data_IF_039252756686
#
_entry.id   IF_039252756686
#
_cell.length_a   1.000
_cell.length_b   1.000
_cell.length_c   1.000
_cell.angle_alpha   90.00
_cell.angle_beta   90.00
_cell.angle_gamma   90.00
#
_symmetry.space_group_name_H-M   'P 1'
#
loop_
_entity.id
_entity.type
_entity.pdbx_description
1 polymer ?
#
# COMPACT_ATOMS: atom_id res chain seq x y z
N UNK A 1 21.47 40.94 29.31
CA UNK A 1 21.93 39.81 28.22
C UNK A 1 20.99 39.14 28.44
N UNK A 2 19.98 38.67 27.67
CA UNK A 2 19.03 37.68 27.53
C UNK A 2 19.58 36.82 27.47
N UNK A 3 20.01 35.27 27.78
CA UNK A 3 20.83 34.21 27.63
C UNK A 3 19.29 33.59 26.26
N UNK A 4 20.37 33.97 25.28
CA UNK A 4 20.05 32.85 23.90
C UNK A 4 19.35 31.75 23.87
N UNK A 5 18.43 31.67 24.03
CA UNK A 5 17.75 29.99 24.15
C UNK A 5 18.18 29.23 23.58
N UNK A 6 19.33 27.69 24.31
CA UNK A 6 19.46 26.85 23.41
C UNK A 6 18.32 26.44 22.70
N UNK A 7 18.89 25.74 21.17
CA UNK A 7 17.80 25.30 20.24
C UNK A 7 17.60 24.16 21.02
N UNK A 8 16.18 23.87 20.53
CA UNK A 8 15.11 22.95 21.51
C UNK A 8 15.81 21.78 20.53
N UNK A 9 16.52 20.72 21.40
CA UNK A 9 16.94 19.24 21.14
C UNK A 9 15.74 18.64 21.48
N UNK A 10 15.21 18.25 19.75
CA UNK A 10 13.87 17.48 19.64
C UNK A 10 14.70 16.17 19.66
N UNK A 11 13.40 15.35 20.78
CA UNK A 11 13.61 14.42 21.49
C UNK A 11 12.95 12.91 20.16
N UNK A 12 13.83 12.25 19.86
CA UNK A 12 13.08 11.28 19.02
C UNK A 12 11.65 10.55 19.59
N UNK A 13 10.91 10.92 18.80
CA UNK A 13 9.49 10.45 18.69
C UNK A 13 8.90 9.37 18.05
N UNK A 14 10.28 9.17 17.47
CA UNK A 14 9.75 7.52 16.31
C UNK A 14 11.03 6.75 16.32
N UNK A 15 11.20 5.32 15.50
CA UNK A 15 12.18 4.54 15.69
C UNK A 15 11.95 4.00 14.70
N UNK A 16 12.76 3.21 13.81
CA UNK A 16 12.60 2.64 13.14
C UNK A 16 14.04 1.35 13.39
N UNK A 17 13.60 -0.17 13.62
CA UNK A 17 14.30 -0.87 14.02
C UNK A 17 14.17 -1.57 13.23
N UNK A 18 15.55 -2.14 12.69
CA UNK A 18 15.68 -3.43 11.91
C UNK A 18 16.71 -4.72 12.32
N UNK A 19 15.77 -5.89 12.09
CA UNK A 19 16.40 -7.48 12.40
C UNK A 19 18.00 -7.55 12.34
N UNK A 20 18.82 -6.52 11.77
CA UNK A 20 19.89 -6.87 12.14
C UNK A 20 20.65 -6.10 13.10
N UNK A 21 19.84 -5.20 13.68
CA UNK A 21 20.01 -4.47 14.87
C UNK A 21 20.52 -3.01 14.60
N UNK A 22 20.34 -2.79 13.35
CA UNK A 22 20.27 -0.88 12.95
C UNK A 22 18.99 -0.13 13.44
N UNK A 23 19.41 0.72 14.28
CA UNK A 23 18.13 1.60 14.36
C UNK A 23 18.17 2.83 14.27
N UNK A 24 17.40 3.29 13.57
CA UNK A 24 17.22 4.53 13.41
C UNK A 24 16.08 5.67 13.94
N UNK A 25 16.62 6.53 14.75
CA UNK A 25 15.70 7.31 15.39
C UNK A 25 15.23 8.86 14.53
N UNK A 26 13.87 9.12 14.89
CA UNK A 26 13.56 10.41 13.71
C UNK A 26 12.10 10.87 14.66
N UNK A 27 11.89 11.94 13.97
CA UNK A 27 10.07 12.60 14.50
C UNK A 27 8.96 11.49 14.06
N UNK A 28 8.05 11.26 14.92
CA UNK A 28 7.31 10.69 14.74
C UNK A 28 6.03 11.07 13.62
N UNK A 29 5.44 10.45 13.28
CA UNK A 29 3.88 10.79 12.07
C UNK A 29 3.17 10.18 12.16
N UNK A 30 1.52 9.91 12.38
CA UNK A 30 0.55 9.79 11.80
C UNK A 30 -0.13 8.65 13.88
N UNK A 31 -0.22 7.72 12.97
CA UNK A 31 -0.28 7.23 14.50
C UNK A 31 0.22 7.11 15.58
N UNK A 32 0.29 7.02 16.72
CA UNK A 32 1.23 6.27 17.98
C UNK A 32 0.81 4.75 17.74
N UNK A 33 2.06 4.19 17.99
CA UNK A 33 2.20 2.58 17.61
C UNK A 33 3.31 1.82 16.73
N UNK A 34 3.30 0.71 16.81
CA UNK A 34 4.30 -0.13 16.50
C UNK A 34 3.82 -1.37 15.27
N UNK A 35 4.37 -0.79 14.49
CA UNK A 35 4.29 -1.63 13.19
C UNK A 35 5.15 -2.61 12.56
N UNK A 36 5.20 -3.93 12.32
CA UNK A 36 6.53 -4.64 12.29
C UNK A 36 5.96 -4.89 10.47
N UNK A 37 6.56 -5.15 9.98
CA UNK A 37 6.84 -5.10 8.09
C UNK A 37 8.18 -5.53 7.63
N UNK A 38 7.94 -5.92 6.40
CA UNK A 38 9.17 -5.57 5.50
C UNK A 38 9.76 -4.24 4.70
N UNK A 39 11.05 -3.78 5.27
CA UNK A 39 10.88 -2.40 4.89
C UNK A 39 11.55 -2.72 3.51
N UNK A 40 10.86 -1.88 2.54
CA UNK A 40 11.21 -1.37 1.11
C UNK A 40 11.32 -0.17 0.81
N UNK A 41 11.57 0.11 -0.55
CA UNK A 41 11.72 2.08 -0.85
C UNK A 41 10.93 2.11 -1.84
N UNK A 42 10.41 3.29 -2.20
CA UNK A 42 10.03 4.01 -3.48
C UNK A 42 10.47 4.89 -4.24
N UNK A 43 11.18 5.24 -5.42
CA UNK A 43 11.37 6.10 -6.02
C UNK A 43 10.58 7.03 -6.65
N UNK A 44 9.42 7.10 -6.58
CA UNK A 44 8.42 7.65 -6.94
C UNK A 44 8.52 9.38 -6.63
N UNK A 45 8.67 10.15 -7.16
CA UNK A 45 8.74 12.06 -6.82
C UNK A 45 7.27 12.20 -6.75
N UNK A 46 5.98 11.78 -6.87
CA UNK A 46 4.90 12.20 -7.03
C UNK A 46 4.11 10.62 -6.57
N UNK A 47 2.61 11.15 -6.07
CA UNK A 47 1.38 10.05 -5.66
C UNK A 47 2.09 9.15 -4.50
N UNK A 48 2.51 9.58 -3.74
CA UNK A 48 2.41 9.15 -2.59
C UNK A 48 1.07 8.50 -1.81
N UNK A 49 -0.08 9.15 -2.71
CA UNK A 49 -1.10 8.91 -1.29
C UNK A 49 -1.55 7.13 -2.35
N UNK A 50 -1.37 7.29 -3.47
CA UNK A 50 -1.77 6.10 -4.62
C UNK A 50 -0.74 5.19 -4.21
N UNK A 51 0.24 5.32 -4.11
CA UNK A 51 1.17 4.23 -3.21
C UNK A 51 1.00 3.89 -1.73
N UNK A 52 0.30 4.68 -0.88
CA UNK A 52 -0.12 4.45 0.89
C UNK A 52 -1.69 3.98 0.61
N UNK A 53 -1.88 3.48 -0.51
CA UNK A 53 -2.92 3.01 -0.49
C UNK A 53 -3.43 2.05 -1.29
N UNK A 54 -2.15 1.59 -2.15
CA UNK A 54 -2.01 0.24 -2.86
C UNK A 54 -1.60 -1.04 -2.28
N UNK A 55 -2.51 -1.85 -2.42
CA UNK A 55 -2.50 -3.73 -1.42
C UNK A 55 -1.45 -4.08 -1.39
N UNK A 56 -0.93 -3.96 -2.66
CA UNK A 56 0.49 -4.49 -3.18
C UNK A 56 1.77 -4.20 -1.40
N UNK A 57 1.64 -3.16 -0.91
CA UNK A 57 2.16 -3.06 0.44
C UNK A 57 1.61 -3.36 1.42
N UNK A 58 0.69 -4.39 1.43
CA UNK A 58 0.73 -5.26 2.80
C UNK A 58 1.41 -5.77 3.42
N UNK A 59 1.78 -5.61 4.56
CA UNK A 59 3.17 -6.08 5.24
C UNK A 59 4.26 -5.36 5.37
N UNK A 60 4.46 -4.10 4.51
CA UNK A 60 5.23 -3.36 4.16
C UNK A 60 5.60 -2.02 5.09
N UNK A 61 6.89 -1.78 5.08
CA UNK A 61 7.21 -0.31 5.88
C UNK A 61 8.20 0.26 4.30
N UNK A 62 7.32 1.35 3.98
CA UNK A 62 7.92 2.18 2.83
C UNK A 62 8.78 3.12 2.69
N UNK A 63 9.68 3.55 2.63
CA UNK A 63 10.61 4.55 2.22
C UNK A 63 10.90 5.13 0.98
N UNK A 64 10.18 6.77 1.14
CA UNK A 64 10.33 7.01 -0.09
C UNK A 64 11.56 7.93 -0.33
N UNK A 65 12.20 8.07 -1.60
CA UNK A 65 13.78 8.49 -1.58
C UNK A 65 13.57 10.17 -2.01
N UNK A 66 12.29 10.18 -2.55
CA UNK A 66 12.20 11.62 -2.76
C UNK A 66 11.61 12.28 -1.31
N UNK A 67 12.67 13.53 -1.09
CA UNK A 67 12.58 14.13 0.09
C UNK A 67 11.37 14.92 0.80
N UNK A 68 10.46 15.52 0.12
CA UNK A 68 9.04 16.12 0.28
C UNK A 68 8.11 15.76 0.08
N UNK A 69 7.63 14.23 1.10
CA UNK A 69 6.38 14.23 1.14
C UNK A 69 5.67 14.45 1.95
N UNK A 70 4.33 14.71 0.88
CA UNK A 70 2.91 15.24 1.65
C UNK A 70 2.50 16.63 0.87
N UNK A 71 3.58 17.34 0.25
CA UNK A 71 3.46 18.98 -0.74
C UNK A 71 1.92 19.19 -1.04
N UNK A 72 1.52 18.39 -1.46
CA UNK A 72 -0.07 18.45 -1.73
C UNK A 72 -1.09 17.47 -0.95
N UNK A 73 -1.04 17.52 0.01
CA UNK A 73 -1.70 16.97 0.90
C UNK A 73 -2.41 15.77 0.53
N UNK A 74 -3.69 15.41 0.88
CA UNK A 74 -4.60 14.06 0.17
C UNK A 74 -5.81 15.08 0.18
N UNK A 75 -6.85 13.97 -0.87
CA UNK A 75 -7.56 13.74 -0.67
C UNK A 75 -8.42 12.20 -1.25
N UNK A 76 -10.04 12.22 -1.31
CA UNK A 76 -10.87 10.79 -1.16
C UNK A 76 -10.81 10.36 -2.88
N UNK A 77 -9.99 10.99 -3.95
CA UNK A 77 -9.95 10.51 -5.24
C UNK A 77 -8.79 10.12 -5.30
N UNK A 78 -7.68 10.34 -4.88
CA UNK A 78 -6.68 9.79 -5.05
C UNK A 78 -5.97 8.18 -4.46
N UNK A 79 -7.41 7.56 -3.94
CA UNK A 79 -6.87 6.29 -3.31
C UNK A 79 -7.32 4.97 -4.39
N UNK A 80 -6.56 4.06 -4.18
CA UNK A 80 -6.03 3.05 -5.18
C UNK A 80 -6.83 1.60 -4.56
N UNK A 81 -7.71 1.79 -3.37
CA UNK A 81 -7.42 0.54 -2.31
C UNK A 81 -9.04 0.12 -3.11
N UNK A 82 -9.94 -0.99 -3.27
CA UNK A 82 -11.30 -1.19 -3.01
C UNK A 82 -11.91 -1.43 -1.98
N UNK A 83 -10.90 -1.96 -0.79
CA UNK A 83 -11.33 -2.28 -0.01
C UNK A 83 -11.13 -1.13 1.47
N UNK A 84 -11.57 -0.15 1.75
CA UNK A 84 -11.95 0.92 2.25
C UNK A 84 -11.44 0.55 4.15
N UNK A 85 -11.87 -0.86 4.00
CA UNK A 85 -12.05 -1.54 5.74
C UNK A 85 -10.85 -2.02 6.16
N UNK A 86 -10.84 -2.58 5.18
CA UNK A 86 -9.15 -3.86 5.15
C UNK A 86 -8.08 -2.65 5.58
N UNK A 87 -7.49 -3.18 7.04
CA UNK A 87 -6.49 -2.51 7.38
C UNK A 87 -5.25 -1.76 6.48
N UNK A 88 -4.97 -0.59 6.57
CA UNK A 88 -4.27 0.16 5.14
C UNK A 88 -3.11 -0.60 4.43
N UNK A 89 -3.49 -0.57 3.30
CA UNK A 89 -2.06 -1.72 2.65
C UNK A 89 -0.81 -2.06 2.86
N UNK A 90 -0.28 0.06 3.19
CA UNK A 90 1.03 -0.28 3.78
C UNK A 90 0.77 -0.47 5.64
N UNK A 91 1.59 -0.81 6.08
CA UNK A 91 2.46 -0.87 7.55
C UNK A 91 2.90 0.28 8.25
N UNK A 92 3.52 1.42 7.87
CA UNK A 92 4.24 2.57 7.73
C UNK A 92 5.01 2.99 6.58
N UNK A 93 5.21 4.18 6.97
CA UNK A 93 5.95 5.01 6.22
C UNK A 93 7.57 5.75 7.03
N UNK A 94 8.46 6.12 5.84
CA UNK A 94 9.66 6.90 6.02
C UNK A 94 10.14 7.67 5.05
N UNK A 95 10.29 8.82 5.95
CA UNK A 95 10.39 9.70 5.12
C UNK A 95 11.74 10.54 5.60
N UNK A 96 12.02 11.71 4.57
CA UNK A 96 13.55 12.06 5.17
C UNK A 96 13.21 13.65 5.73
N UNK A 97 12.33 14.30 5.11
CA UNK A 97 11.84 15.75 5.82
C UNK A 97 10.25 15.43 6.68
N UNK A 98 9.83 16.90 7.29
CA UNK A 98 8.49 16.55 7.88
C UNK A 98 7.85 17.01 6.85
N UNK A 99 6.89 16.30 6.99
CA UNK A 99 5.57 16.86 6.66
C UNK A 99 5.55 18.79 6.38
N UNK A 100 5.07 19.05 5.38
CA UNK A 100 5.10 20.53 5.02
C UNK A 100 3.45 21.07 4.84
N UNK A 101 2.94 21.98 5.19
CA UNK A 101 1.36 22.65 4.74
C UNK A 101 1.43 22.38 3.48
N UNK A 102 -0.14 21.79 3.34
CA UNK A 102 -0.07 20.99 2.05
C UNK A 102 -0.65 22.43 0.71
N UNK A 103 0.17 22.64 -0.07
CA UNK A 103 -0.20 23.38 -1.55
C UNK A 103 -0.94 22.68 -2.83
N UNK A 104 -1.79 22.36 -2.84
CA UNK A 104 -2.55 21.93 -3.94
C UNK A 104 -4.23 22.47 -3.59
N UNK A 105 -4.53 22.22 -5.25
CA UNK A 105 -6.07 22.58 -5.21
C UNK A 105 -7.05 21.71 -5.04
N UNK A 106 -6.28 20.19 -4.73
CA UNK A 106 -7.23 19.07 -4.98
C UNK A 106 -6.77 18.66 -2.97
N UNK A 107 -5.83 19.72 -2.33
CA UNK A 107 -5.71 19.03 -0.94
C UNK A 107 -7.26 19.33 -0.10
N UNK A 108 -7.74 18.12 0.50
CA UNK A 108 -8.81 18.26 1.74
C UNK A 108 -8.33 17.76 2.79
N UNK A 109 -7.16 17.44 2.94
CA UNK A 109 -6.59 17.35 4.28
C UNK A 109 -4.60 17.36 4.23
N UNK A 110 -4.03 17.40 5.49
CA UNK A 110 -3.33 17.07 5.81
C UNK A 110 -2.88 15.84 5.66
N UNK A 111 -1.29 15.09 5.53
CA UNK A 111 -1.10 13.89 5.49
C UNK A 111 -1.07 13.20 6.58
N UNK A 112 -0.29 14.10 7.60
CA UNK A 112 0.02 13.81 8.85
C UNK A 112 -1.16 13.17 9.65
N UNK A 113 -2.16 14.12 9.56
CA UNK A 113 -3.63 14.05 10.08
C UNK A 113 -4.43 12.71 8.92
N UNK A 114 -3.89 12.77 8.29
CA UNK A 114 -4.63 11.73 7.08
C UNK A 114 -4.36 10.12 7.74
N UNK A 115 -2.85 9.76 8.12
CA UNK A 115 -1.93 9.23 8.40
C UNK A 115 -2.74 8.26 10.08
N UNK A 116 -2.74 9.44 10.39
CA UNK A 116 -2.96 9.41 12.01
C UNK A 116 -4.44 8.54 12.17
N UNK A 117 -5.59 9.31 11.18
CA UNK A 117 -6.92 8.64 10.91
C UNK A 117 -7.32 7.45 9.86
N UNK A 118 -5.89 6.94 9.05
CA UNK A 118 -5.96 5.38 8.88
C UNK A 118 -5.04 3.92 9.73
N UNK A 119 -4.78 4.95 10.98
CA UNK A 119 -3.80 4.15 12.01
C UNK A 119 -2.13 3.67 11.01
N UNK A 120 -1.77 4.88 10.28
CA UNK A 120 -0.76 4.26 9.77
C UNK A 120 0.76 5.17 10.68
N UNK A 121 1.78 4.54 10.97
CA UNK A 121 2.82 4.87 11.66
C UNK A 121 3.80 5.24 10.89
N UNK A 122 4.40 6.66 11.17
CA UNK A 122 5.40 7.23 10.04
C UNK A 122 6.27 7.91 10.86
N UNK A 123 7.51 8.20 10.13
CA UNK A 123 8.96 8.70 10.83
C UNK A 123 9.22 9.02 9.67
N UNK A 124 9.93 10.51 10.01
CA UNK A 124 10.39 11.52 9.11
C UNK A 124 11.60 12.29 9.67
N UNK A 125 12.68 13.25 9.20
CA UNK A 125 13.73 13.50 9.50
C UNK A 125 15.10 12.16 9.81
N UNK A 126 15.13 11.44 8.58
CA UNK A 126 16.08 10.37 8.85
C UNK A 126 16.60 10.19 6.97
N UNK A 127 17.96 9.76 7.48
CA UNK A 127 18.73 9.69 6.07
C UNK A 127 17.98 8.25 4.80
N UNK A 128 16.99 8.89 4.61
CA UNK A 128 16.31 7.96 3.62
C UNK A 128 17.39 7.46 1.87
N UNK A 129 18.49 8.45 2.17
CA UNK A 129 19.49 8.29 0.79
C UNK A 129 20.16 7.09 1.29
N UNK A 130 20.55 6.84 2.67
CA UNK A 130 21.40 5.81 3.75
C UNK A 130 20.86 4.65 3.63
N UNK A 131 19.34 4.66 3.79
CA UNK A 131 18.17 3.37 4.26
C UNK A 131 18.36 2.43 2.69
N UNK A 132 17.71 3.51 1.67
CA UNK A 132 18.21 2.82 0.36
C UNK A 132 19.30 2.06 -0.08
N UNK A 133 20.20 2.65 -0.03
CA UNK A 133 21.44 2.25 -0.17
C UNK A 133 21.55 1.19 0.49
N UNK A 134 21.34 1.09 2.12
CA UNK A 134 21.19 -0.31 2.86
C UNK A 134 20.48 -1.56 2.28
N UNK A 135 18.81 -1.24 1.68
CA UNK A 135 17.79 -1.75 1.33
C UNK A 135 18.77 -2.66 -0.08
N UNK A 136 19.32 -1.67 -0.63
CA UNK A 136 19.93 -2.06 -1.87
C UNK A 136 20.93 -2.99 -1.88
N UNK A 137 21.87 -3.24 -0.64
CA UNK A 137 23.02 -3.89 -0.88
C UNK A 137 22.79 -5.07 0.09
N UNK A 138 22.25 -5.16 1.28
CA UNK A 138 21.27 -6.03 2.07
C UNK A 138 20.42 -6.70 1.39
N UNK A 139 19.68 -6.16 0.57
CA UNK A 139 17.68 -7.00 0.23
C UNK A 139 16.89 -6.17 1.40
N UNK A 140 16.06 -6.61 1.30
CA UNK A 140 14.55 -5.97 2.21
C UNK A 140 14.56 -6.66 3.73
N UNK A 141 15.38 -5.77 4.77
CA UNK A 141 14.99 -6.10 6.00
C UNK A 141 14.20 -6.21 6.52
N UNK A 142 13.41 -7.15 7.72
CA UNK A 142 12.23 -7.11 8.47
C UNK A 142 12.85 -5.89 9.79
N UNK A 143 11.79 -5.18 9.35
CA UNK A 143 11.83 -3.91 10.60
C UNK A 143 10.52 -4.03 11.48
N UNK A 144 10.92 -2.94 12.50
CA UNK A 144 9.46 -2.41 13.29
C UNK A 144 9.44 -1.01 13.12
N UNK A 145 8.64 -0.01 12.77
CA UNK A 145 8.20 1.00 12.78
C UNK A 145 7.83 1.53 14.15
N UNK A 146 8.07 2.28 15.01
CA UNK A 146 7.11 2.65 16.21
C UNK A 146 7.08 4.20 16.15
N UNK A 147 5.97 4.75 16.53
CA UNK A 147 5.72 5.70 17.25
C UNK A 147 5.28 6.42 18.39
N UNK A 148 6.00 7.06 19.81
CA UNK A 148 5.50 7.53 20.72
C UNK A 148 5.69 8.73 20.75
N UNK A 149 4.60 9.57 21.26
CA UNK A 149 4.87 10.97 21.44
C UNK A 149 5.76 11.45 22.65
N UNK A 150 5.70 10.28 23.67
CA UNK A 150 6.85 10.38 25.03
C UNK A 150 8.21 10.20 24.97
N UNK A 151 8.43 9.72 23.56
CA UNK A 151 9.90 9.27 23.14
C UNK A 151 10.06 8.35 23.79
N UNK A 152 9.34 7.68 24.85
CA UNK A 152 9.66 6.30 25.43
C UNK A 152 9.84 5.13 24.74
N UNK A 153 11.22 4.57 23.72
CA UNK A 153 11.23 3.68 22.83
C UNK A 153 12.05 2.52 23.09
N UNK A 154 11.61 1.43 23.36
CA UNK A 154 12.43 -0.03 24.20
C UNK A 154 13.10 -0.52 22.60
N UNK A 155 14.16 0.04 22.50
CA UNK A 155 15.47 -0.70 21.19
C UNK A 155 15.14 -1.75 21.19
N UNK A 156 15.66 -2.57 22.63
CA UNK A 156 16.04 -4.31 21.76
C UNK A 156 14.96 -4.99 22.22
N UNK A 157 13.46 -4.29 22.50
CA UNK A 157 12.27 -5.13 22.50
C UNK A 157 12.14 -4.91 20.99
N UNK A 158 12.16 -3.91 20.67
CA UNK A 158 11.97 -3.86 18.96
C UNK A 158 12.21 -4.35 18.08
N UNK A 159 14.18 -4.43 18.49
CA UNK A 159 14.75 -5.38 17.42
C UNK A 159 14.45 -6.81 17.57
N UNK A 160 14.31 -7.31 18.66
CA UNK A 160 13.76 -8.47 18.82
C UNK A 160 12.04 -9.09 18.52
N UNK A 161 11.62 -8.07 18.44
CA UNK A 161 10.57 -8.04 17.51
C UNK A 161 10.50 -8.11 16.06
N UNK A 162 11.43 -7.64 15.45
CA UNK A 162 11.96 -7.35 13.77
C UNK A 162 12.38 -8.43 13.03
N UNK A 163 12.99 -9.22 14.54
CA UNK A 163 13.77 -10.71 13.93
C UNK A 163 12.91 -11.33 14.39
N UNK A 164 11.46 -11.50 15.21
CA UNK A 164 10.88 -12.49 15.42
C UNK A 164 9.39 -12.56 13.95
N UNK A 165 9.43 -11.62 13.57
CA UNK A 165 8.60 -10.97 12.68
C UNK A 165 8.94 -12.10 11.30
N UNK A 166 8.34 -12.92 10.48
CA UNK A 166 8.38 -14.30 9.41
C UNK A 166 8.61 -14.01 8.68
N UNK A 167 8.78 -12.51 8.13
CA UNK A 167 8.71 -12.15 6.68
C UNK A 167 7.99 -12.31 5.45
N UNK A 168 7.82 -12.17 4.27
CA UNK A 168 6.44 -12.30 3.51
C UNK A 168 6.57 -13.34 2.69
N UNK A 169 7.96 -13.91 2.69
CA UNK A 169 7.78 -15.41 1.92
C UNK A 169 6.76 -16.54 2.60
N UNK A 170 6.69 -17.02 1.79
CA UNK A 170 5.13 -18.06 2.35
C UNK A 170 3.68 -17.66 3.36
N UNK A 171 3.98 -16.02 2.92
CA UNK A 171 2.83 -14.84 4.00
C UNK A 171 2.03 -14.98 2.77
N UNK A 172 0.30 -15.31 2.67
CA UNK A 172 -0.73 -15.34 1.71
C UNK A 172 -1.18 -14.20 2.63
N UNK A 173 -0.57 -13.09 2.01
CA UNK A 173 -1.77 -12.07 1.99
C UNK A 173 -2.86 -11.41 1.26
N UNK A 174 -2.39 -12.35 -0.13
CA UNK A 174 -3.93 -11.86 -0.84
C UNK A 174 -5.23 -11.93 -0.58
N UNK A 175 -5.34 -12.98 1.02
CA UNK A 175 -6.99 -13.24 1.38
C UNK A 175 -7.13 -11.95 2.65
N UNK A 176 -5.58 -11.16 3.00
CA UNK A 176 -6.11 -10.04 3.68
C UNK A 176 -6.57 -9.03 3.11
N UNK A 177 -6.39 -8.58 1.75
CA UNK A 177 -6.66 -7.45 1.02
C UNK A 177 -7.71 -7.72 -0.06
N UNK A 178 -8.34 -9.10 -0.25
CA UNK A 178 -9.50 -9.68 -1.64
C UNK A 178 -10.69 -8.73 -0.99
N UNK A 179 -11.77 -9.08 -1.55
CA UNK A 179 -12.93 -8.65 -1.52
C UNK A 179 -13.66 -10.04 -0.76
N UNK A 180 -14.56 -9.81 -0.10
CA UNK A 180 -15.42 -10.83 0.56
C UNK A 180 -16.57 -11.32 0.10
N UNK A 181 -16.53 -10.40 -0.44
CA UNK A 181 -18.27 -10.61 -2.06
C UNK A 181 -17.57 -10.05 -3.01
N UNK A 182 -18.55 -11.09 -4.17
CA UNK A 182 -18.40 -10.51 -5.14
C UNK A 182 -19.37 -8.81 -5.62
N UNK A 183 -18.85 -7.85 -6.29
CA UNK A 183 -19.33 -7.07 -6.84
C UNK A 183 -18.98 -6.64 -8.63
N UNK A 184 -20.15 -5.72 -8.99
CA UNK A 184 -19.44 -4.68 -10.00
C UNK A 184 -19.03 -4.08 -10.46
N UNK A 185 -17.97 -3.42 -10.86
CA UNK A 185 -17.60 -2.35 -11.62
C UNK A 185 -17.97 -1.78 -12.54
N UNK A 186 -18.87 -0.33 -12.74
CA UNK A 186 -18.65 0.62 -13.70
C UNK A 186 -17.85 2.09 -13.43
N UNK A 187 -17.36 2.63 -12.35
CA UNK A 187 -16.50 3.84 -12.87
C UNK A 187 -15.32 3.82 -13.56
N UNK A 188 -15.43 4.99 -14.21
CA UNK A 188 -14.28 4.90 -15.47
C UNK A 188 -13.00 6.04 -14.77
N UNK A 189 -12.13 6.42 -15.46
CA UNK A 189 -10.93 6.75 -15.38
C UNK A 189 -11.44 8.36 -14.54
N UNK A 190 -10.60 9.53 -14.26
CA UNK A 190 -11.11 10.26 -13.57
C UNK A 190 -10.14 11.73 -14.71
N UNK A 191 -10.96 12.52 -14.84
CA UNK A 191 -10.87 13.68 -16.18
C UNK A 191 -10.75 15.33 -15.08
N UNK A 192 -10.02 16.12 -15.01
CA UNK A 192 -9.48 17.22 -14.71
C UNK A 192 -10.79 17.99 -15.29
N UNK A 193 -11.41 18.49 -13.61
CA UNK A 193 -12.87 19.30 -13.91
C UNK A 193 -13.75 18.83 -13.85
N UNK A 194 -14.01 17.42 -14.14
CA UNK A 194 -15.21 16.66 -13.95
C UNK A 194 -15.36 15.31 -12.86
N UNK A 195 -13.86 14.72 -12.54
CA UNK A 195 -13.93 13.82 -11.14
C UNK A 195 -13.87 12.26 -12.13
N UNK A 196 -14.61 11.51 -11.87
CA UNK A 196 -14.84 9.99 -11.78
C UNK A 196 -16.27 10.17 -12.99
N UNK A 197 -16.47 9.22 -14.07
CA UNK A 197 -17.13 8.44 -14.90
C UNK A 197 -17.86 7.64 -14.72
N UNK A 198 -18.78 7.02 -14.99
CA UNK A 198 -19.11 5.40 -15.44
C UNK A 198 -19.47 4.86 -16.67
N UNK A 199 -19.44 3.92 -16.93
CA UNK A 199 -19.55 2.84 -18.41
C UNK A 199 -21.32 2.64 -18.26
N UNK A 200 -21.89 3.04 -19.00
CA UNK A 200 -23.03 3.37 -19.30
C UNK A 200 -23.44 2.13 -20.17
N UNK A 201 -22.63 1.65 -21.22
CA UNK A 201 -22.86 0.91 -22.56
C UNK A 201 -21.70 0.21 -22.64
N UNK A 202 -21.72 -1.03 -21.99
CA UNK A 202 -20.50 -1.91 -22.14
C UNK A 202 -20.55 -3.01 -23.05
N UNK A 203 -19.54 -3.21 -23.99
CA UNK A 203 -20.05 -3.93 -25.26
C UNK A 203 -18.85 -5.41 -24.68
N UNK A 204 -18.14 -5.44 -23.74
CA UNK A 204 -17.69 -6.91 -23.32
C UNK A 204 -17.62 -7.01 -21.59
N UNK A 205 -17.54 -8.55 -21.29
CA UNK A 205 -17.78 -8.99 -20.46
C UNK A 205 -16.32 -9.32 -19.25
N UNK A 206 -15.82 -8.41 -18.50
CA UNK A 206 -14.45 -9.00 -18.03
C UNK A 206 -14.93 -9.66 -16.51
N UNK A 207 -14.09 -10.51 -16.24
CA UNK A 207 -14.64 -11.06 -15.09
C UNK A 207 -13.05 -10.76 -14.28
N UNK A 208 -12.62 -10.08 -13.13
CA UNK A 208 -11.65 -9.83 -12.78
C UNK A 208 -11.58 -10.91 -11.12
N UNK A 209 -10.28 -11.72 -11.03
CA UNK A 209 -10.57 -12.21 -9.69
C UNK A 209 -9.70 -10.57 -8.98
N UNK A 210 -9.75 -10.59 -7.57
CA UNK A 210 -9.43 -9.70 -6.80
C UNK A 210 -8.23 -10.17 -5.76
N UNK A 211 -7.01 -9.98 -5.98
CA UNK A 211 -5.74 -10.45 -5.06
C UNK A 211 -5.23 -9.30 -4.29
N UNK A 212 -6.29 -8.16 -4.32
CA UNK A 212 -5.59 -7.09 -3.76
C UNK A 212 -5.75 -6.00 -5.06
N UNK A 213 -6.65 -5.91 -5.90
CA UNK A 213 -6.92 -5.10 -7.62
C UNK A 213 -6.91 -3.41 -6.93
N UNK A 214 -5.73 -3.04 -7.61
CA UNK A 214 -6.01 -1.51 -7.89
C UNK A 214 -7.39 -1.05 -8.75
N UNK A 215 -8.31 0.29 -7.74
CA UNK A 215 -9.18 0.61 -8.06
C UNK A 215 -8.83 1.19 -9.72
N UNK A 216 -8.07 1.47 -10.17
CA UNK A 216 -7.08 1.81 -11.56
C UNK A 216 -7.04 1.05 -12.35
N UNK A 217 -6.95 -0.25 -12.31
CA UNK A 217 -7.08 -1.25 -12.94
C UNK A 217 -8.53 -1.43 -13.67
N UNK A 218 -9.30 -1.10 -12.24
CA UNK A 218 -10.79 -1.42 -13.01
C UNK A 218 -10.93 -0.83 -13.59
N UNK A 219 -10.94 1.03 -13.48
CA UNK A 219 -10.97 2.54 -14.23
C UNK A 219 -10.59 2.02 -15.69
N UNK A 220 -9.75 1.63 -15.63
CA UNK A 220 -8.78 1.60 -17.63
C UNK A 220 -10.14 0.38 -18.06
N UNK A 221 -10.46 -0.67 -17.51
CA UNK A 221 -11.01 -1.95 -18.09
C UNK A 221 -12.49 -0.90 -18.67
N UNK A 222 -13.25 -0.40 -17.14
CA UNK A 222 -14.20 -0.05 -17.12
C UNK A 222 -14.58 1.21 -18.91
N UNK A 223 -13.05 2.07 -19.10
CA UNK A 223 -12.28 2.59 -19.95
C UNK A 223 -12.86 2.24 -21.68
N UNK A 224 -12.42 0.88 -21.44
CA UNK A 224 -12.13 -0.01 -22.69
C UNK A 224 -13.56 -0.97 -22.80
N UNK A 225 -14.82 0.06 -22.36
CA UNK A 225 -16.04 -1.11 -22.30
C UNK A 225 -16.39 -2.02 -21.95
N UNK A 226 -15.71 -2.50 -21.15
CA UNK A 226 -15.90 -3.33 -19.97
C UNK A 226 -16.98 -3.51 -19.35
N UNK A 227 -17.78 -4.17 -18.52
CA UNK A 227 -18.34 -4.64 -17.19
C UNK A 227 -17.49 -5.17 -16.53
N UNK A 228 -17.04 -5.12 -15.51
CA UNK A 228 -16.34 -5.89 -14.85
C UNK A 228 -17.06 -6.25 -13.60
N UNK A 229 -17.07 -7.60 -13.21
CA UNK A 229 -17.01 -8.57 -11.99
C UNK A 229 -15.92 -9.42 -11.57
N UNK A 230 -15.92 -8.29 -9.99
CA UNK A 230 -15.25 -8.65 -9.61
C UNK A 230 -15.41 -9.89 -8.62
N UNK A 231 -14.34 -11.23 -8.46
CA UNK A 231 -14.47 -11.62 -7.28
C UNK A 231 -13.59 -12.29 -6.39
N UNK A 232 -13.49 -12.83 -5.34
CA UNK A 232 -12.55 -12.89 -4.27
C UNK A 232 -11.50 -14.09 -4.52
N UNK A 233 -10.40 -13.52 -3.95
CA UNK A 233 -9.06 -14.31 -4.62
C UNK A 233 -9.14 -16.39 -4.44
N UNK A 234 -10.19 -16.25 -3.75
CA UNK A 234 -10.87 -18.29 -3.72
C UNK A 234 -11.36 -18.09 -4.71
N UNK A 235 -11.91 -17.77 -6.00
CA UNK A 235 -12.87 -17.74 -6.59
C UNK A 235 -12.39 -19.32 -7.47
N UNK A 236 -13.12 -20.27 -7.75
CA UNK A 236 -12.98 -21.67 -8.01
C UNK A 236 -12.84 -20.90 -10.12
N UNK A 237 -12.68 -21.71 -10.81
CA UNK A 237 -12.52 -22.29 -12.19
C UNK A 237 -13.84 -22.09 -13.07
N UNK A 238 -14.68 -22.92 -11.91
CA UNK A 238 -16.38 -23.06 -11.99
C UNK A 238 -17.35 -21.73 -11.84
N UNK A 239 -16.35 -21.35 -11.01
CA UNK A 239 -17.21 -19.60 -10.49
C UNK A 239 -17.20 -18.59 -11.23
N UNK A 240 -15.70 -18.44 -11.80
CA UNK A 240 -14.82 -17.28 -12.76
C UNK A 240 -16.06 -18.02 -14.26
N UNK A 241 -15.76 -18.99 -14.56
CA UNK A 241 -16.72 -19.51 -15.65
C UNK A 241 -18.07 -19.20 -16.36
N UNK A 242 -18.66 -19.51 -14.88
CA UNK A 242 -20.11 -19.43 -14.88
C UNK A 242 -20.64 -18.07 -15.16
N UNK A 243 -20.35 -17.20 -15.11
CA UNK A 243 -20.24 -15.66 -15.33
C UNK A 243 -19.79 -15.66 -16.57
N UNK A 244 -19.87 -16.34 -17.42
CA UNK A 244 -19.03 -16.76 -18.93
C UNK A 244 -18.57 -15.37 -19.74
N UNK A 245 -17.76 -14.89 -19.07
CA UNK A 245 -16.78 -13.99 -19.52
C UNK A 245 -16.34 -14.33 -21.14
N UNK A 246 -15.84 -12.77 -21.18
CA UNK A 246 -15.75 -12.87 -22.58
C UNK A 246 -14.04 -12.59 -22.38
N UNK A 247 -13.44 -12.24 -21.04
CA UNK A 247 -11.78 -12.10 -20.62
C UNK A 247 -12.10 -12.39 -19.29
N UNK A 248 -11.22 -12.49 -19.01
CA UNK A 248 -10.62 -12.76 -17.42
C UNK A 248 -9.31 -12.42 -16.47
N UNK A 249 -9.73 -11.21 -16.27
CA UNK A 249 -8.16 -10.64 -15.37
C UNK A 249 -8.15 -10.86 -14.07
N UNK A 250 -6.24 -11.44 -13.96
CA UNK A 250 -5.21 -11.54 -12.75
C UNK A 250 -5.14 -10.14 -11.75
N UNK A 251 -5.39 -10.02 -11.21
CA UNK A 251 -5.02 -8.70 -10.23
C UNK A 251 -3.51 -8.41 -10.08
N UNK A 252 -2.92 -7.47 -9.25
CA UNK A 252 -1.89 -6.93 -8.32
C UNK A 252 -2.51 -8.13 -7.16
N UNK A 253 -1.69 -8.22 -6.50
CA UNK A 253 -1.67 -8.37 -4.88
C UNK A 253 0.07 -8.56 -3.79
N UNK A 254 -0.26 -9.03 -2.63
CA UNK A 254 0.83 -8.58 -2.21
C UNK A 254 1.72 -10.31 -1.60
N UNK A 255 2.53 -9.95 -1.26
CA UNK A 255 2.97 -11.51 -0.46
C UNK A 255 3.41 -12.21 -1.60
N UNK A 256 3.55 -13.72 -1.57
CA UNK A 256 4.28 -14.72 -1.98
C UNK A 256 3.48 -15.26 -3.08
N UNK A 257 3.36 -14.97 -4.00
CA UNK A 257 2.48 -15.57 -5.63
C UNK A 257 2.38 -17.24 -5.18
N UNK A 258 3.67 -18.03 -4.63
CA UNK A 258 3.73 -19.56 -4.33
C UNK A 258 2.78 -19.61 -2.99
N UNK A 259 2.06 -18.98 -2.52
CA UNK A 259 1.08 -19.33 -1.50
C UNK A 259 -0.28 -18.97 -1.49
N UNK A 260 -0.36 -17.64 -2.58
CA UNK A 260 -1.63 -17.53 -3.11
C UNK A 260 -2.15 -18.93 -4.03
N UNK A 261 -0.54 -19.00 -4.72
CA UNK A 261 -1.24 -20.05 -5.78
C UNK A 261 -1.73 -21.62 -5.10
N UNK A 262 -1.36 -21.86 -4.34
CA UNK A 262 -1.89 -22.97 -3.72
C UNK A 262 -3.84 -23.18 -4.69
N UNK A 263 -4.94 -21.68 -4.38
CA UNK A 263 -5.76 -21.95 -4.72
C UNK A 263 -5.91 -21.15 -6.20
N UNK A 264 -5.25 -20.22 -6.39
CA UNK A 264 -5.44 -19.23 -7.75
C UNK A 264 -4.69 -20.51 -8.85
N UNK A 265 -3.82 -21.14 -8.70
CA UNK A 265 -3.60 -21.43 -9.43
C UNK A 265 -4.20 -22.44 -10.59
N UNK A 266 -5.02 -23.50 -9.72
CA UNK A 266 -6.37 -24.75 -10.17
C UNK A 266 -6.83 -23.95 -11.08
N UNK A 267 -7.58 -22.73 -10.27
CA UNK A 267 -8.60 -21.61 -11.16
C UNK A 267 -7.88 -21.20 -12.55
N UNK A 268 -6.57 -20.91 -12.45
CA UNK A 268 -6.17 -20.34 -13.72
C UNK A 268 -6.15 -21.11 -14.48
N UNK A 269 -5.87 -22.44 -14.11
CA UNK A 269 -5.72 -23.91 -15.18
C UNK A 269 -6.94 -23.79 -15.94
N UNK A 270 -8.02 -24.15 -15.14
CA UNK A 270 -9.56 -24.24 -15.70
C UNK A 270 -9.58 -23.06 -16.58
N UNK A 271 -9.26 -21.68 -15.92
CA UNK A 271 -9.54 -20.57 -17.17
C UNK A 271 -8.32 -20.55 -18.40
N UNK A 272 -7.69 -21.24 -18.01
CA UNK A 272 -6.37 -21.05 -19.33
C UNK A 272 -7.42 -22.78 -20.23
N UNK A 273 -7.75 -23.67 -19.95
CA UNK A 273 -7.84 -24.18 -20.47
C UNK A 273 -9.51 -24.20 -21.17
N UNK A 274 -10.20 -23.43 -20.95
CA UNK A 274 -11.35 -22.71 -21.38
C UNK A 274 -11.41 -22.38 -23.01
N UNK A 275 -10.06 -21.68 -22.88
CA UNK A 275 -9.53 -20.72 -23.78
C UNK A 275 -10.35 -19.68 -24.07
N UNK A 276 -10.57 -19.27 -22.47
CA UNK A 276 -10.98 -18.05 -22.20
C UNK A 276 -9.81 -16.75 -22.39
N UNK A 277 -9.61 -15.75 -23.20
CA UNK A 277 -8.68 -14.60 -22.48
C UNK A 277 -8.28 -14.13 -21.56
N UNK A 278 -7.36 -14.39 -20.99
CA UNK A 278 -6.35 -14.02 -19.45
C UNK A 278 -5.46 -13.09 -19.93
N UNK A 279 -5.92 -12.16 -18.63
CA UNK A 279 -4.69 -11.20 -18.56
C UNK A 279 -4.04 -11.22 -17.15
N UNK A 280 -3.14 -11.01 -17.17
CA UNK A 280 -2.80 -10.94 -15.31
C UNK A 280 -1.72 -9.44 -15.32
N UNK A 281 -1.36 -8.76 -14.37
CA UNK A 281 -0.74 -7.68 -14.18
C UNK A 281 -0.13 -8.12 -12.35
N UNK A 282 1.07 -7.75 -12.78
CA UNK A 282 2.18 -7.72 -11.40
C UNK A 282 2.02 -9.39 -10.95
#
# INVERSE_FOLDING_TARGET
MTATEKWPEQRPTALLALADGTVIEGVGLGAEGEAPGELCFNTAMTGYQEILTDPSYAGQIITFTFPHIGNVGVNDEDIETVNMAAASGVRGCVLKTDITEPSNYRAARDLDAWLRARGIVGIAGIDTRALTALVREKGSPNAVIAHRRTGELDHDRLIAEARAWPGLVGMDLAKDVTTGQSYTWDETSWQWGKGYGRQESPTRHVVAVDYGIKRNILRLLADHGCRVTVLPATATGEDILAHKPDGVFLSNGPGDPAATGEYAVPAIRDVIASGTPTFGIC
#
